data_IF_076021019583
#
_entry.id   IF_076021019583
#
_cell.length_a   1.000
_cell.length_b   1.000
_cell.length_c   1.000
_cell.angle_alpha   90.00
_cell.angle_beta   90.00
_cell.angle_gamma   90.00
#
_symmetry.space_group_name_H-M   'P 1'
#
loop_
_entity.id
_entity.type
_entity.pdbx_description
1 polymer ?
#
# COMPACT_ATOMS: atom_id res chain seq x y z
N UNK A 1 -31.95 -13.14 -55.23
CA UNK A 1 -31.65 -14.68 -55.54
C UNK A 1 -31.11 -13.97 -56.99
N UNK A 2 -29.69 -14.19 -56.88
CA UNK A 2 -28.76 -14.34 -58.52
C UNK A 2 -28.33 -15.30 -58.84
N UNK A 3 -28.29 -15.73 -59.75
CA UNK A 3 -28.00 -17.25 -60.42
C UNK A 3 -27.08 -16.36 -60.83
N UNK A 4 -25.88 -17.41 -60.90
CA UNK A 4 -24.14 -17.17 -61.92
C UNK A 4 -24.61 -18.09 -63.19
N UNK A 5 -24.07 -17.20 -64.19
CA UNK A 5 -24.37 -17.58 -65.31
C UNK A 5 -22.52 -17.36 -65.77
N UNK A 6 -22.31 -18.18 -65.65
CA UNK A 6 -20.73 -18.22 -66.65
C UNK A 6 -21.23 -20.05 -67.63
N UNK A 7 -21.36 -19.22 -68.56
CA UNK A 7 -21.69 -20.21 -70.22
C UNK A 7 -20.36 -20.46 -70.73
N UNK A 8 -19.66 -21.26 -70.46
CA UNK A 8 -18.27 -21.64 -70.91
C UNK A 8 -19.03 -22.18 -72.44
N UNK A 9 -19.45 -21.70 -73.28
CA UNK A 9 -19.77 -22.15 -75.02
C UNK A 9 -18.40 -22.85 -75.54
N UNK A 10 -18.55 -23.92 -75.34
CA UNK A 10 -17.75 -24.49 -76.59
C UNK A 10 -18.05 -24.73 -77.96
N UNK A 11 -17.88 -24.71 -79.15
CA UNK A 11 -18.08 -24.70 -80.45
C UNK A 11 -17.36 -25.20 -81.53
N UNK A 12 -16.89 -26.20 -81.62
CA UNK A 12 -16.52 -26.71 -82.66
C UNK A 12 -15.88 -26.29 -83.69
N UNK A 13 -14.49 -26.37 -84.70
CA UNK A 13 -13.62 -26.77 -85.69
C UNK A 13 -14.99 -26.38 -86.93
N UNK A 14 -13.92 -25.27 -87.67
CA UNK A 14 -14.15 -25.43 -89.29
C UNK A 14 -13.62 -24.76 -90.03
N UNK A 15 -12.35 -24.97 -90.21
CA UNK A 15 -11.46 -24.01 -91.65
C UNK A 15 -11.31 -22.77 -91.96
N UNK A 16 -10.37 -22.10 -92.68
CA UNK A 16 -8.85 -22.47 -93.22
C UNK A 16 -8.17 -20.86 -92.69
N UNK A 17 -6.86 -21.85 -92.61
CA UNK A 17 -5.77 -20.18 -92.86
C UNK A 17 -6.15 -19.17 -91.71
N UNK A 18 -5.19 -18.72 -90.96
CA UNK A 18 -4.31 -17.80 -91.28
C UNK A 18 -3.06 -17.64 -90.04
N UNK A 19 -1.86 -17.27 -90.10
CA UNK A 19 -0.48 -17.18 -89.95
C UNK A 19 -1.03 -17.53 -88.33
N UNK A 20 0.19 -18.49 -87.40
CA UNK A 20 1.16 -17.97 -86.88
C UNK A 20 1.17 -16.78 -85.40
N UNK A 21 0.00 -16.81 -84.29
CA UNK A 21 -0.10 -15.78 -83.83
C UNK A 21 -0.10 -16.28 -82.11
N UNK A 22 -0.86 -17.67 -82.25
CA UNK A 22 -1.39 -18.04 -80.69
C UNK A 22 -0.35 -18.67 -79.65
N UNK A 23 1.39 -18.67 -79.89
CA UNK A 23 2.08 -19.18 -79.19
C UNK A 23 2.43 -18.14 -78.20
N UNK A 24 2.41 -17.12 -77.96
CA UNK A 24 2.73 -16.11 -77.19
C UNK A 24 1.90 -15.74 -76.20
N UNK A 25 0.32 -15.62 -75.92
CA UNK A 25 -0.87 -15.79 -75.31
C UNK A 25 -0.82 -17.02 -74.12
N UNK A 26 -0.57 -18.25 -74.45
CA UNK A 26 -0.23 -19.34 -73.52
C UNK A 26 1.12 -18.82 -72.50
N UNK A 27 2.37 -18.54 -73.42
CA UNK A 27 3.26 -18.71 -72.01
C UNK A 27 3.00 -17.32 -71.15
N UNK A 28 2.11 -16.37 -71.86
CA UNK A 28 2.08 -14.72 -70.63
C UNK A 28 0.94 -15.42 -70.19
N UNK A 29 -0.23 -16.42 -69.82
CA UNK A 29 -1.17 -16.56 -69.36
C UNK A 29 -0.78 -17.75 -68.12
N UNK A 30 0.72 -18.57 -68.23
CA UNK A 30 1.42 -19.62 -67.31
C UNK A 30 2.05 -18.56 -66.41
N UNK A 31 2.94 -17.61 -67.22
CA UNK A 31 3.47 -16.85 -66.16
C UNK A 31 2.65 -15.81 -65.30
N UNK A 32 1.46 -15.17 -65.72
CA UNK A 32 0.99 -14.33 -65.02
C UNK A 32 0.06 -15.82 -63.94
N UNK A 33 0.13 -17.03 -64.27
CA UNK A 33 -0.82 -18.09 -63.72
C UNK A 33 0.27 -18.03 -62.34
N UNK A 34 2.10 -18.07 -62.22
CA UNK A 34 3.17 -18.34 -61.53
C UNK A 34 3.56 -17.31 -60.67
N UNK A 35 2.75 -16.20 -61.44
CA UNK A 35 3.59 -14.94 -60.59
C UNK A 35 1.75 -14.66 -59.04
N UNK A 36 0.74 -14.93 -59.68
CA UNK A 36 -0.61 -14.93 -58.75
C UNK A 36 0.01 -16.01 -57.49
N UNK A 37 0.34 -17.06 -57.90
CA UNK A 37 0.45 -18.38 -57.23
C UNK A 37 1.57 -17.85 -55.86
N UNK A 38 2.80 -17.51 -56.74
CA UNK A 38 4.11 -17.07 -55.89
C UNK A 38 3.51 -15.87 -54.78
N UNK A 39 2.62 -15.03 -55.23
CA UNK A 39 2.11 -13.64 -54.26
C UNK A 39 1.21 -14.29 -53.36
N UNK A 40 0.35 -15.02 -53.68
CA UNK A 40 -0.35 -15.93 -52.72
C UNK A 40 0.81 -16.95 -51.53
N UNK A 41 1.54 -17.66 -51.91
CA UNK A 41 2.26 -18.09 -51.14
C UNK A 41 2.78 -17.45 -50.08
N UNK A 42 3.75 -15.81 -50.66
CA UNK A 42 4.12 -15.00 -49.67
C UNK A 42 2.99 -14.35 -49.18
N UNK A 43 1.74 -13.95 -49.16
CA UNK A 43 0.88 -13.85 -48.22
C UNK A 43 0.27 -14.66 -47.16
N UNK A 44 0.34 -15.83 -47.64
CA UNK A 44 0.16 -17.24 -46.67
C UNK A 44 1.08 -17.14 -45.24
N UNK A 45 2.79 -16.86 -45.93
CA UNK A 45 3.54 -16.90 -44.87
C UNK A 45 3.55 -15.54 -43.91
N UNK A 46 3.30 -14.72 -44.70
CA UNK A 46 2.72 -13.31 -43.79
C UNK A 46 1.95 -13.33 -43.01
N UNK A 47 0.81 -13.74 -43.02
CA UNK A 47 -0.34 -14.09 -42.58
C UNK A 47 0.09 -15.07 -41.00
N UNK A 48 1.21 -16.43 -41.52
CA UNK A 48 1.25 -17.33 -40.41
C UNK A 48 2.07 -16.49 -39.91
N UNK A 49 3.33 -15.20 -40.08
CA UNK A 49 4.11 -14.69 -39.11
C UNK A 49 3.28 -13.79 -38.13
N UNK A 50 2.01 -13.09 -38.79
CA UNK A 50 1.46 -12.02 -38.24
C UNK A 50 0.73 -12.80 -36.87
N UNK A 51 0.03 -14.48 -37.23
CA UNK A 51 -0.74 -15.20 -35.93
C UNK A 51 0.36 -15.18 -35.24
N UNK A 52 1.46 -15.67 -34.81
CA UNK A 52 2.72 -16.28 -33.88
C UNK A 52 2.40 -15.03 -33.13
N UNK A 53 3.24 -13.76 -33.96
CA UNK A 53 3.15 -12.44 -33.34
C UNK A 53 2.00 -12.27 -32.41
N UNK A 54 0.96 -12.57 -33.17
CA UNK A 54 -0.52 -12.29 -32.53
C UNK A 54 -0.58 -13.07 -31.07
N UNK A 55 -0.27 -14.74 -30.77
CA UNK A 55 -0.22 -15.49 -30.13
C UNK A 55 1.30 -15.19 -28.52
N UNK A 56 2.24 -14.43 -29.37
CA UNK A 56 3.05 -14.34 -28.51
C UNK A 56 2.92 -12.91 -27.26
N UNK A 57 1.76 -11.69 -28.41
CA UNK A 57 1.48 -10.83 -27.49
C UNK A 57 0.59 -11.13 -26.73
N UNK A 58 -0.18 -11.96 -26.51
CA UNK A 58 -1.36 -12.76 -26.18
C UNK A 58 -0.79 -13.86 -24.99
N UNK A 59 0.56 -14.28 -25.05
CA UNK A 59 1.37 -14.60 -23.74
C UNK A 59 1.82 -13.72 -23.09
N UNK A 60 2.26 -12.61 -23.48
CA UNK A 60 2.71 -11.49 -22.84
C UNK A 60 2.13 -11.10 -21.78
N UNK A 61 0.32 -10.74 -22.40
CA UNK A 61 -0.48 -9.73 -22.17
C UNK A 61 -0.97 -10.78 -20.53
N UNK A 62 -1.03 -11.97 -20.77
CA UNK A 62 -1.36 -13.48 -19.64
C UNK A 62 -0.46 -12.78 -18.53
N UNK A 63 1.37 -12.95 -18.90
CA UNK A 63 2.16 -13.05 -17.96
C UNK A 63 2.24 -11.30 -17.46
N UNK A 64 1.40 -10.20 -17.84
CA UNK A 64 1.61 -8.85 -17.43
C UNK A 64 0.75 -8.86 -16.25
N UNK A 65 -0.76 -9.57 -16.62
CA UNK A 65 -2.06 -9.90 -16.02
C UNK A 65 -1.34 -9.75 -14.17
N UNK A 66 -0.88 -11.39 -14.60
CA UNK A 66 -0.40 -12.45 -13.32
C UNK A 66 0.54 -11.86 -12.67
N UNK A 67 1.51 -10.68 -13.21
CA UNK A 67 2.43 -9.47 -12.18
C UNK A 67 1.53 -8.66 -11.68
N UNK A 68 0.50 -8.08 -12.31
CA UNK A 68 -0.54 -6.99 -11.52
C UNK A 68 -1.02 -7.49 -10.30
N UNK A 69 -1.66 -9.20 -10.48
CA UNK A 69 -1.78 -9.22 -9.63
C UNK A 69 -1.31 -10.03 -7.88
N UNK A 70 0.03 -10.21 -8.79
CA UNK A 70 0.62 -10.54 -7.80
C UNK A 70 1.21 -9.16 -6.83
N UNK A 71 1.27 -7.93 -7.62
CA UNK A 71 1.36 -6.73 -7.16
C UNK A 71 0.64 -6.23 -6.44
N UNK A 72 -0.72 -6.47 -6.67
CA UNK A 72 -2.16 -5.93 -5.39
C UNK A 72 -1.85 -6.37 -4.28
N UNK A 73 -1.85 -8.18 -4.63
CA UNK A 73 -1.84 -8.66 -3.29
C UNK A 73 -1.04 -8.61 -2.28
N UNK A 74 0.57 -8.57 -2.86
CA UNK A 74 1.15 -7.45 -1.73
C UNK A 74 1.39 -6.47 -1.23
N UNK A 75 0.28 -5.52 -2.03
CA UNK A 75 -0.12 -4.01 -1.50
C UNK A 75 -1.09 -4.58 -0.96
N UNK A 76 -1.73 -5.00 -0.77
CA UNK A 76 -3.32 -5.32 0.24
C UNK A 76 -3.00 -6.05 1.27
N UNK A 77 -1.79 -6.83 1.69
CA UNK A 77 -0.92 -7.33 2.64
C UNK A 77 -0.35 -6.06 3.67
N UNK A 78 0.09 -5.85 2.53
CA UNK A 78 1.42 -4.84 3.62
C UNK A 78 0.55 -3.93 4.09
N UNK A 79 -0.26 -2.84 3.05
CA UNK A 79 -1.12 -2.26 4.09
C UNK A 79 -2.53 -2.45 5.32
N UNK A 80 -2.15 -3.69 5.16
CA UNK A 80 -3.11 -4.61 6.57
C UNK A 80 -2.04 -4.74 7.72
N UNK A 81 -0.69 -5.30 7.15
CA UNK A 81 -0.13 -5.48 8.50
C UNK A 81 0.53 -3.64 8.83
N UNK A 82 0.28 -2.84 8.30
CA UNK A 82 0.95 -1.16 8.61
C UNK A 82 -0.41 -0.58 9.68
N UNK A 83 -1.68 -1.01 9.32
CA UNK A 83 -3.01 -0.92 10.19
C UNK A 83 -3.02 -1.30 11.55
N UNK A 84 -2.78 -2.86 11.09
CA UNK A 84 -2.26 -3.86 12.38
C UNK A 84 -1.53 -2.70 13.28
N UNK A 85 -0.09 -2.49 13.05
CA UNK A 85 0.73 -1.96 13.98
C UNK A 85 0.41 -0.52 14.39
N UNK A 86 -0.02 0.16 13.88
CA UNK A 86 -0.76 1.40 14.13
C UNK A 86 -1.62 1.54 15.15
N UNK A 87 -2.83 0.04 15.22
CA UNK A 87 -3.70 -0.11 15.94
C UNK A 87 -2.74 -0.56 17.74
N UNK A 88 -2.04 -1.31 17.37
CA UNK A 88 -1.48 -2.17 18.67
C UNK A 88 -0.37 -0.65 19.12
N UNK A 89 -0.05 0.26 18.78
CA UNK A 89 0.95 1.50 18.91
C UNK A 89 -0.40 1.91 19.80
N UNK A 90 -1.27 2.84 19.10
CA UNK A 90 -1.67 3.53 19.98
C UNK A 90 -2.36 3.03 20.97
N UNK A 91 -2.97 1.69 21.27
CA UNK A 91 -3.23 0.71 22.30
C UNK A 91 -2.12 0.99 23.64
N UNK A 92 -0.77 0.91 23.46
CA UNK A 92 0.23 0.94 24.00
C UNK A 92 0.50 2.11 24.42
N UNK A 93 0.56 3.31 23.71
CA UNK A 93 0.51 4.59 24.18
C UNK A 93 -0.64 5.12 25.40
N UNK A 94 -1.78 4.30 24.58
CA UNK A 94 -3.03 4.87 25.69
C UNK A 94 -2.73 3.77 27.01
N UNK A 95 -2.31 2.78 27.05
CA UNK A 95 -1.66 1.68 28.07
C UNK A 95 -0.73 2.46 29.16
N UNK A 96 0.29 3.29 28.59
CA UNK A 96 1.59 4.24 29.02
C UNK A 96 0.90 5.18 29.72
N UNK A 97 -0.17 5.67 29.16
CA UNK A 97 -0.52 7.20 29.59
C UNK A 97 -1.65 6.69 30.85
N UNK A 98 -2.13 5.83 31.00
CA UNK A 98 -3.26 5.25 32.53
C UNK A 98 -1.93 4.85 33.36
N UNK A 99 -1.56 4.34 33.09
CA UNK A 99 0.14 3.59 34.24
C UNK A 99 0.41 4.85 33.81
N UNK A 100 0.89 5.84 33.98
CA UNK A 100 1.64 6.82 34.55
C UNK A 100 0.47 8.19 35.03
N UNK A 101 -0.58 8.24 34.80
CA UNK A 101 -1.57 8.90 35.28
C UNK A 101 -1.69 8.25 37.02
N UNK A 102 -2.10 7.29 37.09
CA UNK A 102 -2.02 6.14 37.84
C UNK A 102 -0.71 6.51 39.05
N UNK A 103 0.00 6.56 38.98
CA UNK A 103 1.63 6.76 39.53
C UNK A 103 1.32 8.17 39.90
N UNK A 104 1.09 8.90 39.31
CA UNK A 104 1.28 10.22 39.29
C UNK A 104 0.39 10.51 40.37
N UNK A 105 -0.78 10.20 40.39
CA UNK A 105 -2.20 10.47 40.97
C UNK A 105 -1.27 9.68 42.21
N UNK A 106 -1.23 8.69 42.79
CA UNK A 106 -0.56 8.00 44.07
C UNK A 106 0.43 9.13 44.64
N UNK A 107 1.36 9.46 43.45
CA UNK A 107 2.29 10.11 44.53
C UNK A 107 1.62 11.44 44.87
N UNK A 108 0.71 12.19 44.00
CA UNK A 108 0.34 13.58 44.47
C UNK A 108 -0.50 13.46 45.89
N UNK A 109 -1.23 12.36 46.10
CA UNK A 109 -2.28 11.44 47.02
C UNK A 109 -1.09 11.82 48.66
N UNK A 110 -0.07 10.41 48.59
CA UNK A 110 1.29 10.87 49.14
C UNK A 110 1.42 12.11 49.72
N UNK A 111 1.95 12.81 48.48
CA UNK A 111 2.33 14.47 48.72
C UNK A 111 1.44 14.55 50.16
N UNK A 112 0.03 14.98 49.48
CA UNK A 112 -1.09 15.65 50.43
C UNK A 112 -1.15 14.81 51.52
N UNK A 113 -0.74 13.97 51.67
CA UNK A 113 -1.16 12.94 53.68
C UNK A 113 -0.02 13.95 53.78
N UNK A 114 1.12 13.63 53.41
CA UNK A 114 2.58 13.64 53.87
C UNK A 114 2.48 15.44 54.72
N UNK A 115 2.21 16.12 54.05
CA UNK A 115 1.76 17.61 53.90
C UNK A 115 0.66 17.91 55.41
N UNK A 116 -0.29 17.32 55.24
CA UNK A 116 -1.47 17.37 56.39
C UNK A 116 -0.66 16.98 57.30
N UNK A 117 -0.07 15.43 57.77
CA UNK A 117 1.03 15.21 58.92
C UNK A 117 1.70 16.58 59.52
N UNK A 118 2.40 17.14 58.48
CA UNK A 118 3.70 17.97 58.92
C UNK A 118 3.10 19.26 59.46
N UNK A 119 1.65 20.05 58.53
CA UNK A 119 0.75 20.85 59.20
C UNK A 119 0.28 20.58 60.51
N UNK A 120 -0.21 19.62 61.04
CA UNK A 120 -0.82 18.91 62.28
C UNK A 120 0.47 19.23 63.08
N UNK A 121 1.79 18.31 62.91
CA UNK A 121 2.62 18.42 63.86
C UNK A 121 3.00 19.89 64.33
N UNK A 122 3.18 20.74 63.54
CA UNK A 122 3.25 22.31 63.51
C UNK A 122 2.22 22.65 64.02
N UNK A 123 0.94 22.79 63.98
CA UNK A 123 -0.06 22.60 65.00
C UNK A 123 0.20 22.64 66.08
N UNK A 124 -0.04 21.49 66.53
CA UNK A 124 0.31 20.71 67.91
C UNK A 124 1.48 20.98 68.97
N UNK A 125 2.61 21.13 68.03
CA UNK A 125 3.66 22.03 68.60
C UNK A 125 3.52 23.36 69.05
N UNK A 126 2.90 24.55 68.17
CA UNK A 126 2.71 25.82 68.76
C UNK A 126 1.44 25.51 69.69
N UNK A 127 0.80 24.90 70.10
CA UNK A 127 -0.33 25.22 70.82
C UNK A 127 -0.24 24.19 72.53
N UNK A 128 1.65 23.42 72.28
CA UNK A 128 1.75 23.17 73.48
C UNK A 128 2.43 23.82 74.34
N UNK A 129 1.78 24.45 75.54
CA UNK A 129 2.36 25.30 76.34
C UNK A 129 3.37 24.69 77.59
N UNK A 130 3.65 23.30 76.73
CA UNK A 130 4.59 22.72 78.13
C UNK A 130 6.33 22.79 77.95
N UNK A 131 6.64 22.96 76.17
CA UNK A 131 7.49 22.82 75.88
C UNK A 131 8.21 24.11 75.77
N UNK A 132 9.02 24.36 76.22
CA UNK A 132 10.12 26.07 76.17
C UNK A 132 10.17 26.62 75.07
N UNK A 133 10.11 27.56 75.28
CA UNK A 133 10.06 28.55 73.86
C UNK A 133 10.98 27.98 72.63
N UNK A 134 12.48 28.06 73.42
CA UNK A 134 13.81 27.54 72.21
C UNK A 134 13.14 26.04 71.79
N UNK A 135 12.91 25.56 72.67
CA UNK A 135 12.47 23.95 71.85
C UNK A 135 11.52 24.22 70.86
N UNK A 136 10.40 24.95 71.11
CA UNK A 136 9.44 25.22 70.06
C UNK A 136 9.63 25.72 69.34
N UNK A 137 10.35 26.65 68.91
CA UNK A 137 11.55 27.43 68.00
C UNK A 137 12.26 26.26 67.32
N UNK A 138 12.87 25.90 67.93
CA UNK A 138 13.73 24.48 67.13
C UNK A 138 12.94 23.69 66.30
N UNK A 139 11.72 23.18 66.73
CA UNK A 139 11.42 22.23 65.96
C UNK A 139 10.35 22.61 65.17
N UNK A 140 9.47 23.92 65.34
CA UNK A 140 8.98 24.49 64.10
C UNK A 140 9.70 24.50 63.09
N UNK A 141 11.27 25.54 63.02
CA UNK A 141 12.40 25.69 62.28
C UNK A 141 12.43 24.14 61.22
N UNK A 142 12.82 22.90 62.03
CA UNK A 142 12.82 21.90 61.44
C UNK A 142 11.67 21.34 60.57
N UNK A 143 10.26 21.49 60.84
CA UNK A 143 9.19 21.11 60.42
C UNK A 143 8.82 21.95 59.15
N UNK A 144 9.65 23.15 59.38
CA UNK A 144 9.28 24.42 58.09
C UNK A 144 10.56 23.75 56.92
N UNK A 145 11.31 23.13 57.66
CA UNK A 145 12.39 23.03 56.67
C UNK A 145 12.30 21.86 55.60
N UNK A 146 11.04 20.78 56.70
CA UNK A 146 11.35 19.37 55.91
C UNK A 146 10.18 19.99 54.93
N UNK A 147 8.79 20.65 55.48
CA UNK A 147 8.08 21.10 54.49
C UNK A 147 8.23 22.01 52.78
N UNK A 148 9.72 22.35 53.64
CA UNK A 148 10.33 23.38 51.96
C UNK A 148 10.97 22.13 51.31
N UNK A 149 11.52 21.03 51.80
CA UNK A 149 12.11 19.98 50.87
C UNK A 149 11.06 18.80 50.61
N UNK A 150 9.83 18.86 50.89
CA UNK A 150 9.17 18.04 50.43
C UNK A 150 8.11 18.71 49.23
N UNK A 151 8.37 20.31 49.16
CA UNK A 151 7.76 21.46 48.20
C UNK A 151 8.68 20.86 46.99
N UNK A 152 10.12 21.53 47.29
CA UNK A 152 11.58 21.05 46.19
C UNK A 152 11.26 19.88 45.56
N UNK A 153 11.33 18.95 45.97
CA UNK A 153 11.54 17.73 45.44
C UNK A 153 9.95 17.37 44.38
N UNK A 154 8.80 17.44 45.03
CA UNK A 154 7.65 17.27 44.31
C UNK A 154 6.96 19.09 44.47
N UNK A 155 7.99 19.60 42.94
CA UNK A 155 7.32 20.75 42.51
C UNK A 155 5.75 20.73 42.28
N UNK A 156 5.24 21.74 42.19
CA UNK A 156 3.28 21.98 41.72
C UNK A 156 3.89 21.49 40.41
N UNK A 157 3.93 20.52 39.83
CA UNK A 157 3.97 20.25 38.14
C UNK A 157 2.69 20.82 37.66
N UNK A 158 2.40 22.03 37.45
CA UNK A 158 1.43 22.10 36.04
C UNK A 158 1.93 22.42 35.27
N UNK A 159 2.20 21.11 34.58
CA UNK A 159 2.95 20.72 32.80
C UNK A 159 1.31 21.53 32.49
N UNK A 160 1.50 22.56 31.97
CA UNK A 160 0.82 23.04 30.65
C UNK A 160 1.40 22.59 29.04
#
# INVERSE_FOLDING_TARGET
MTQRVNKFLWTSYENDNDEYYEKNSYNEFLKNRDNIINKGNSISNDIHSFKEKIKDTDHKLLSHHDTEDIFKTHTNKKYSDISTLLQKYEKEKENFKLINNSSVEELKSKKNSLTEKVKKHIGEINDDKLIGQDVQKMLKNALDKEMSDISNKFPDDSIN
#
